data_IF_642472915250
#
_entry.id   IF_642472915250
#
_cell.length_a   1.000
_cell.length_b   1.000
_cell.length_c   1.000
_cell.angle_alpha   90.00
_cell.angle_beta   90.00
_cell.angle_gamma   90.00
#
_symmetry.space_group_name_H-M   'P 1'
#
loop_
_entity.id
_entity.type
_entity.pdbx_description
1 polymer ?
2 non-polymer ?
3 non-polymer ?
4 non-polymer ?
5 non-polymer ?
6 water ?
#
# COMPACT_ATOMS: atom_id res chain seq x y z
N UNK A 1 26.38 7.30 8.63
CA UNK A 1 26.28 8.11 7.43
C UNK A 1 24.86 8.67 7.27
N UNK A 2 24.64 9.44 6.20
CA UNK A 2 23.31 9.93 5.92
C UNK A 2 22.37 8.78 5.56
N UNK A 3 21.07 9.03 5.70
CA UNK A 3 20.09 8.06 5.23
C UNK A 3 19.99 8.20 3.72
N UNK A 4 20.32 7.15 3.01
CA UNK A 4 20.44 7.20 1.56
C UNK A 4 19.18 6.67 0.88
N UNK A 5 18.91 7.19 -0.32
CA UNK A 5 17.89 6.59 -1.16
C UNK A 5 18.23 5.14 -1.46
N UNK A 6 17.20 4.32 -1.67
CA UNK A 6 17.38 2.91 -1.97
C UNK A 6 16.68 2.54 -3.27
N UNK A 7 17.32 1.64 -4.00
CA UNK A 7 16.71 0.99 -5.15
C UNK A 7 16.92 -0.52 -5.02
N UNK A 8 16.59 -1.28 -6.05
CA UNK A 8 16.80 -2.72 -6.02
C UNK A 8 18.24 -3.06 -6.37
N UNK A 9 18.75 -4.10 -5.73
CA UNK A 9 20.10 -4.54 -6.04
C UNK A 9 20.13 -5.48 -7.23
N UNK A 10 19.03 -6.17 -7.51
CA UNK A 10 18.92 -7.10 -8.63
C UNK A 10 17.50 -7.05 -9.16
N UNK A 11 17.34 -7.43 -10.43
CA UNK A 11 16.02 -7.52 -11.04
C UNK A 11 15.20 -8.62 -10.38
N UNK A 12 13.92 -8.33 -10.15
CA UNK A 12 12.99 -9.26 -9.52
C UNK A 12 11.90 -9.59 -10.52
N UNK A 13 11.53 -10.86 -10.59
CA UNK A 13 10.44 -11.26 -11.48
C UNK A 13 9.42 -12.07 -10.71
N UNK A 14 8.15 -11.86 -11.05
CA UNK A 14 7.06 -12.63 -10.46
C UNK A 14 5.99 -12.83 -11.52
N UNK A 15 5.25 -13.92 -11.39
CA UNK A 15 4.09 -14.19 -12.23
C UNK A 15 2.89 -14.42 -11.33
N UNK A 16 1.72 -13.95 -11.76
CA UNK A 16 0.53 -14.15 -10.98
C UNK A 16 -0.69 -13.77 -11.79
N UNK A 17 -1.78 -13.45 -11.09
CA UNK A 17 -3.03 -13.06 -11.74
C UNK A 17 -3.55 -11.80 -11.06
N UNK A 18 -4.23 -10.98 -11.84
CA UNK A 18 -4.89 -9.81 -11.25
C UNK A 18 -6.09 -10.24 -10.41
N UNK A 19 -6.19 -9.70 -9.19
CA UNK A 19 -7.32 -10.01 -8.34
C UNK A 19 -8.63 -9.70 -9.05
N UNK A 20 -8.72 -8.53 -9.65
CA UNK A 20 -10.00 -8.11 -10.21
C UNK A 20 -10.18 -8.55 -11.65
N UNK A 21 -9.12 -8.50 -12.44
CA UNK A 21 -9.23 -8.89 -13.85
C UNK A 21 -9.09 -10.38 -14.05
N UNK A 22 -8.46 -11.09 -13.11
CA UNK A 22 -8.12 -12.49 -13.31
C UNK A 22 -7.09 -12.76 -14.37
N UNK A 23 -6.49 -11.73 -14.97
CA UNK A 23 -5.54 -11.91 -16.05
C UNK A 23 -4.17 -12.35 -15.54
N UNK A 24 -3.57 -13.31 -16.24
CA UNK A 24 -2.17 -13.64 -15.97
C UNK A 24 -1.30 -12.42 -16.26
N UNK A 25 -0.35 -12.15 -15.37
CA UNK A 25 0.50 -10.98 -15.53
C UNK A 25 1.92 -11.31 -15.08
N UNK A 26 2.89 -10.81 -15.85
CA UNK A 26 4.30 -10.88 -15.51
C UNK A 26 4.73 -9.55 -14.93
N UNK A 27 5.33 -9.62 -13.75
CA UNK A 27 5.81 -8.44 -13.04
C UNK A 27 7.32 -8.47 -13.02
N UNK A 28 7.94 -7.33 -13.33
CA UNK A 28 9.40 -7.20 -13.30
C UNK A 28 9.75 -5.93 -12.57
N UNK A 29 10.50 -6.05 -11.48
CA UNK A 29 10.99 -4.91 -10.72
C UNK A 29 12.45 -4.68 -11.10
N UNK A 30 12.78 -3.44 -11.49
CA UNK A 30 14.14 -3.12 -11.90
C UNK A 30 14.70 -1.96 -11.10
N UNK A 31 16.03 -1.91 -10.92
CA UNK A 31 16.65 -0.73 -10.34
C UNK A 31 16.37 0.51 -11.17
N UNK A 32 16.40 1.66 -10.52
CA UNK A 32 16.18 2.94 -11.16
C UNK A 32 17.10 3.97 -10.53
N UNK A 33 17.43 5.03 -11.26
CA UNK A 33 18.37 6.04 -10.73
C UNK A 33 17.76 6.88 -9.62
N UNK A 34 18.65 7.60 -8.94
CA UNK A 34 18.23 8.49 -7.88
C UNK A 34 17.13 9.43 -8.36
N UNK A 35 16.18 9.72 -7.47
CA UNK A 35 15.09 10.68 -7.70
C UNK A 35 14.14 10.24 -8.81
N UNK A 36 14.11 8.95 -9.13
CA UNK A 36 13.13 8.45 -10.10
C UNK A 36 11.75 8.29 -9.47
N UNK A 37 11.69 7.92 -8.19
CA UNK A 37 10.48 7.40 -7.60
C UNK A 37 10.18 6.00 -8.12
N UNK A 38 8.99 5.52 -7.77
CA UNK A 38 8.48 4.26 -8.28
C UNK A 38 7.64 4.56 -9.52
N UNK A 39 7.97 3.92 -10.63
CA UNK A 39 7.31 4.19 -11.90
C UNK A 39 6.79 2.89 -12.48
N UNK A 40 5.49 2.84 -12.74
CA UNK A 40 4.90 1.66 -13.35
C UNK A 40 4.98 1.78 -14.87
N UNK A 41 5.14 0.63 -15.52
CA UNK A 41 5.32 0.62 -16.96
C UNK A 41 4.49 -0.52 -17.54
N UNK A 42 3.55 -0.20 -18.43
CA UNK A 42 2.79 -1.20 -19.18
C UNK A 42 3.63 -1.62 -20.37
N UNK A 43 4.38 -2.71 -20.22
CA UNK A 43 5.26 -3.15 -21.28
C UNK A 43 4.58 -4.03 -22.31
N UNK A 44 3.29 -4.33 -22.12
CA UNK A 44 2.48 -4.95 -23.18
C UNK A 44 2.11 -3.96 -24.27
N UNK A 45 2.30 -2.66 -24.04
CA UNK A 45 1.99 -1.62 -24.98
C UNK A 45 3.26 -1.16 -25.70
N UNK A 46 3.10 -0.70 -26.95
CA UNK A 46 4.25 -0.21 -27.70
C UNK A 46 3.85 1.07 -28.43
N UNK A 47 4.46 2.22 -28.10
CA UNK A 47 5.43 2.43 -27.03
C UNK A 47 4.84 2.16 -25.65
N UNK A 48 5.67 1.94 -24.63
CA UNK A 48 5.13 1.69 -23.32
C UNK A 48 4.41 2.94 -22.82
N UNK A 49 3.55 2.74 -21.83
CA UNK A 49 3.00 3.84 -21.04
C UNK A 49 3.60 3.73 -19.63
N UNK A 50 4.25 4.81 -19.20
CA UNK A 50 4.89 4.89 -17.90
C UNK A 50 4.08 5.80 -16.98
N UNK A 51 3.73 5.28 -15.81
CA UNK A 51 2.91 6.05 -14.87
C UNK A 51 3.63 6.14 -13.53
N UNK A 52 4.18 7.29 -13.16
CA UNK A 52 4.74 7.42 -11.80
C UNK A 52 3.68 7.08 -10.76
N UNK A 53 4.11 6.38 -9.71
CA UNK A 53 3.20 6.02 -8.61
C UNK A 53 3.05 7.24 -7.70
N UNK A 54 2.23 8.18 -8.15
CA UNK A 54 2.05 9.46 -7.48
C UNK A 54 0.56 9.78 -7.40
N UNK A 55 0.19 10.51 -6.34
CA UNK A 55 -1.22 10.80 -6.10
C UNK A 55 -1.90 11.44 -7.31
N UNK A 56 -1.18 12.30 -8.04
CA UNK A 56 -1.75 12.99 -9.20
C UNK A 56 -2.15 12.04 -10.33
N UNK A 57 -1.66 10.80 -10.32
CA UNK A 57 -2.02 9.82 -11.35
C UNK A 57 -3.06 8.82 -10.89
N UNK A 58 -3.60 8.97 -9.68
CA UNK A 58 -4.68 8.09 -9.24
C UNK A 58 -5.97 8.47 -9.96
N UNK A 59 -6.59 7.48 -10.61
CA UNK A 59 -7.76 7.78 -11.42
C UNK A 59 -9.07 7.19 -10.94
N UNK A 60 -9.02 5.96 -10.43
CA UNK A 60 -10.19 5.31 -9.87
C UNK A 60 -9.80 4.72 -8.52
N UNK A 61 -10.77 4.62 -7.63
CA UNK A 61 -10.50 4.10 -6.30
C UNK A 61 -11.60 3.14 -5.84
N UNK A 62 -12.22 2.46 -6.79
CA UNK A 62 -13.28 1.50 -6.50
C UNK A 62 -12.67 0.11 -6.42
N UNK A 63 -12.69 -0.46 -5.21
CA UNK A 63 -12.19 -1.80 -4.89
C UNK A 63 -10.68 -1.93 -5.02
N UNK A 64 -9.97 -0.88 -5.43
CA UNK A 64 -8.52 -0.85 -5.42
C UNK A 64 -8.06 0.57 -5.76
N UNK A 65 -6.77 0.83 -5.63
CA UNK A 65 -6.20 2.08 -6.11
C UNK A 65 -5.69 1.88 -7.53
N UNK A 66 -6.15 2.72 -8.46
CA UNK A 66 -5.86 2.59 -9.88
C UNK A 66 -5.10 3.81 -10.35
N UNK A 67 -3.97 3.59 -11.03
CA UNK A 67 -3.26 4.66 -11.71
C UNK A 67 -3.74 4.73 -13.15
N UNK A 68 -3.84 5.95 -13.67
CA UNK A 68 -4.33 6.16 -15.02
C UNK A 68 -3.43 7.15 -15.75
N UNK A 69 -3.27 6.92 -17.06
CA UNK A 69 -2.57 7.85 -17.95
C UNK A 69 -3.07 7.59 -19.36
N UNK A 70 -3.42 8.65 -20.08
CA UNK A 70 -4.02 8.44 -21.39
C UNK A 70 -5.25 7.57 -21.25
N UNK A 71 -5.38 6.58 -22.14
CA UNK A 71 -6.50 5.64 -22.08
C UNK A 71 -6.23 4.42 -21.20
N UNK A 72 -5.07 4.36 -20.54
CA UNK A 72 -4.69 3.10 -19.94
C UNK A 72 -4.54 3.24 -18.43
N UNK A 73 -4.53 2.09 -17.77
CA UNK A 73 -4.55 2.04 -16.32
C UNK A 73 -3.58 0.98 -15.82
N UNK A 74 -3.21 1.13 -14.54
CA UNK A 74 -2.53 0.11 -13.77
C UNK A 74 -3.37 -0.08 -12.51
N UNK A 75 -3.97 -1.26 -12.36
CA UNK A 75 -4.91 -1.54 -11.29
C UNK A 75 -4.21 -2.16 -10.08
N UNK A 76 -4.73 -1.86 -8.89
CA UNK A 76 -4.41 -2.58 -7.65
C UNK A 76 -2.91 -2.45 -7.32
N UNK A 77 -2.47 -1.21 -7.20
CA UNK A 77 -1.07 -0.95 -6.89
C UNK A 77 -0.78 -1.00 -5.41
N UNK A 78 -1.80 -1.09 -4.55
CA UNK A 78 -1.61 -0.72 -3.15
C UNK A 78 -0.79 -1.73 -2.36
N UNK A 79 -0.88 -3.04 -2.67
CA UNK A 79 -0.14 -4.03 -1.89
C UNK A 79 1.33 -4.04 -2.24
N UNK A 80 1.65 -3.88 -3.53
CA UNK A 80 3.04 -3.75 -3.93
C UNK A 80 3.65 -2.46 -3.36
N UNK A 81 2.93 -1.34 -3.47
CA UNK A 81 3.45 -0.10 -2.92
C UNK A 81 3.62 -0.20 -1.41
N UNK A 82 2.75 -0.96 -0.73
CA UNK A 82 2.90 -1.12 0.71
C UNK A 82 4.21 -1.83 1.03
N UNK A 83 4.54 -2.88 0.27
CA UNK A 83 5.81 -3.57 0.44
C UNK A 83 6.98 -2.64 0.17
N UNK A 84 6.90 -1.84 -0.89
CA UNK A 84 8.01 -0.95 -1.19
C UNK A 84 8.17 0.12 -0.12
N UNK A 85 7.08 0.70 0.38
CA UNK A 85 7.16 1.66 1.47
C UNK A 85 7.74 1.02 2.73
N UNK A 86 7.26 -0.19 3.05
CA UNK A 86 7.72 -0.85 4.26
C UNK A 86 9.20 -1.16 4.25
N UNK A 87 9.78 -1.39 3.07
CA UNK A 87 11.19 -1.70 2.93
C UNK A 87 12.04 -0.49 2.59
N UNK A 88 11.42 0.66 2.37
CA UNK A 88 12.19 1.87 2.12
C UNK A 88 12.71 2.03 0.72
N UNK A 89 12.02 1.48 -0.28
CA UNK A 89 12.48 1.57 -1.66
C UNK A 89 12.05 2.92 -2.25
N UNK A 90 13.02 3.74 -2.65
CA UNK A 90 12.71 5.04 -3.23
C UNK A 90 12.50 4.96 -4.74
N UNK A 91 13.36 4.23 -5.44
CA UNK A 91 13.48 4.30 -6.90
C UNK A 91 13.37 2.89 -7.47
N UNK A 92 12.48 2.71 -8.44
CA UNK A 92 12.31 1.41 -9.07
C UNK A 92 11.42 1.55 -10.30
N UNK A 93 11.68 0.71 -11.31
CA UNK A 93 10.75 0.56 -12.42
C UNK A 93 9.96 -0.71 -12.20
N UNK A 94 8.65 -0.62 -12.30
CA UNK A 94 7.77 -1.76 -12.09
C UNK A 94 7.13 -2.06 -13.44
N UNK A 95 7.63 -3.08 -14.11
CA UNK A 95 7.10 -3.47 -15.42
C UNK A 95 5.98 -4.48 -15.24
N UNK A 96 4.89 -4.27 -15.98
CA UNK A 96 3.76 -5.19 -15.97
C UNK A 96 3.33 -5.52 -17.39
N UNK A 97 3.01 -6.80 -17.64
CA UNK A 97 2.55 -7.24 -18.95
C UNK A 97 1.04 -7.15 -19.12
N UNK A 98 0.33 -6.59 -18.13
CA UNK A 98 -1.12 -6.45 -18.20
C UNK A 98 -1.52 -5.29 -17.27
N UNK A 99 -2.83 -5.00 -17.22
CA UNK A 99 -3.31 -3.80 -16.55
C UNK A 99 -3.36 -3.90 -15.02
N UNK A 100 -3.05 -5.04 -14.40
CA UNK A 100 -3.23 -5.16 -12.96
C UNK A 100 -2.04 -5.87 -12.31
N UNK A 101 -1.59 -5.33 -11.18
CA UNK A 101 -0.53 -5.98 -10.40
C UNK A 101 -1.01 -7.36 -9.95
N UNK A 102 -0.17 -8.40 -10.03
CA UNK A 102 -0.61 -9.71 -9.54
C UNK A 102 -0.92 -9.66 -8.04
N UNK A 103 -1.98 -10.37 -7.65
CA UNK A 103 -2.42 -10.37 -6.26
C UNK A 103 -1.56 -11.28 -5.35
N UNK A 104 -0.85 -12.26 -5.91
CA UNK A 104 -0.01 -13.20 -5.15
C UNK A 104 -0.89 -13.90 -4.12
N UNK A 105 -0.56 -13.86 -2.83
CA UNK A 105 -1.38 -14.50 -1.80
C UNK A 105 -2.36 -13.53 -1.15
N UNK A 106 -2.52 -12.33 -1.70
CA UNK A 106 -3.42 -11.34 -1.16
C UNK A 106 -2.77 -10.36 -0.21
N UNK A 107 -1.52 -10.57 0.15
CA UNK A 107 -0.82 -9.75 1.12
C UNK A 107 0.36 -9.09 0.43
N UNK A 108 1.19 -8.41 1.22
CA UNK A 108 2.44 -7.89 0.69
C UNK A 108 3.61 -8.86 0.91
N UNK A 109 3.37 -9.97 1.59
CA UNK A 109 4.40 -10.93 1.94
C UNK A 109 5.27 -11.41 0.79
N UNK A 110 4.66 -11.96 -0.27
CA UNK A 110 5.48 -12.44 -1.39
C UNK A 110 6.32 -11.35 -2.04
N UNK A 111 5.80 -10.11 -2.16
CA UNK A 111 6.62 -9.02 -2.68
C UNK A 111 7.79 -8.73 -1.76
N UNK A 112 7.51 -8.61 -0.47
CA UNK A 112 8.56 -8.38 0.52
C UNK A 112 9.62 -9.47 0.44
N UNK A 113 9.21 -10.74 0.33
CA UNK A 113 10.21 -11.80 0.26
C UNK A 113 11.02 -11.72 -1.03
N UNK A 114 10.34 -11.53 -2.18
CA UNK A 114 11.06 -11.43 -3.45
C UNK A 114 12.06 -10.29 -3.43
N UNK A 115 11.69 -9.15 -2.85
CA UNK A 115 12.57 -7.99 -2.82
C UNK A 115 13.76 -8.24 -1.89
N UNK A 116 13.48 -8.72 -0.67
CA UNK A 116 14.56 -8.95 0.27
C UNK A 116 15.48 -10.06 -0.17
N UNK A 117 15.00 -10.98 -1.03
CA UNK A 117 15.88 -12.00 -1.59
C UNK A 117 16.84 -11.40 -2.59
N UNK A 118 16.35 -10.46 -3.40
CA UNK A 118 17.23 -9.80 -4.37
C UNK A 118 18.15 -8.80 -3.68
N UNK A 119 17.69 -8.22 -2.59
CA UNK A 119 18.46 -7.24 -1.86
C UNK A 119 18.19 -5.82 -2.35
N UNK A 120 18.45 -4.87 -1.46
CA UNK A 120 18.35 -3.45 -1.80
C UNK A 120 19.75 -2.87 -1.96
N UNK A 121 19.79 -1.73 -2.65
CA UNK A 121 21.03 -1.03 -2.95
C UNK A 121 20.88 0.43 -2.55
N UNK A 122 21.73 0.88 -1.63
CA UNK A 122 21.76 2.29 -1.27
C UNK A 122 22.44 3.08 -2.39
N UNK A 123 21.96 4.31 -2.59
CA UNK A 123 22.42 5.18 -3.66
C UNK A 123 23.00 6.46 -3.06
N UNK A 124 23.82 7.13 -3.86
CA UNK A 124 24.55 8.30 -3.34
C UNK A 124 23.70 9.56 -3.50
N UNK A 125 22.63 9.58 -2.73
CA UNK A 125 21.77 10.75 -2.61
C UNK A 125 20.97 10.61 -1.32
N UNK A 126 20.75 11.72 -0.64
CA UNK A 126 19.98 11.69 0.60
C UNK A 126 18.54 11.26 0.33
N UNK A 127 18.03 10.37 1.18
CA UNK A 127 16.62 9.98 1.16
C UNK A 127 15.77 11.13 1.67
N UNK A 128 14.72 11.47 0.94
CA UNK A 128 13.83 12.57 1.30
C UNK A 128 12.60 12.03 2.01
N UNK A 129 12.24 12.67 3.12
CA UNK A 129 11.03 12.34 3.87
C UNK A 129 10.07 13.52 3.83
N UNK A 130 8.78 13.23 3.89
CA UNK A 130 7.77 14.26 4.05
C UNK A 130 7.35 14.26 5.52
N UNK A 131 7.65 15.34 6.23
CA UNK A 131 7.30 15.46 7.65
C UNK A 131 6.01 16.26 7.80
N UNK A 132 5.04 15.68 8.50
CA UNK A 132 3.79 16.35 8.80
C UNK A 132 4.04 17.41 9.88
N UNK A 133 3.69 18.65 9.56
CA UNK A 133 3.85 19.77 10.49
C UNK A 133 2.55 20.23 11.11
N UNK A 134 1.43 20.02 10.43
CA UNK A 134 0.13 20.44 10.92
C UNK A 134 -0.87 19.34 10.64
N UNK A 135 -1.89 19.25 11.49
CA UNK A 135 -2.93 18.24 11.26
C UNK A 135 -3.66 18.52 9.97
N UNK A 136 -3.96 17.45 9.23
CA UNK A 136 -4.76 17.54 8.02
C UNK A 136 -5.76 16.41 8.07
N UNK A 137 -7.04 16.75 7.97
CA UNK A 137 -8.13 15.79 8.13
C UNK A 137 -9.11 15.93 6.97
N UNK A 138 -9.56 14.79 6.45
CA UNK A 138 -10.66 14.78 5.48
C UNK A 138 -11.72 13.82 5.96
N UNK A 139 -12.98 14.17 5.70
CA UNK A 139 -14.11 13.34 6.06
C UNK A 139 -15.09 13.30 4.91
N UNK A 140 -15.85 12.22 4.84
CA UNK A 140 -17.01 12.12 3.94
C UNK A 140 -17.97 11.10 4.55
N UNK A 141 -19.19 11.52 4.87
CA UNK A 141 -20.08 10.58 5.54
C UNK A 141 -19.50 10.21 6.88
N UNK A 142 -19.57 8.93 7.24
CA UNK A 142 -19.01 8.46 8.49
C UNK A 142 -17.54 8.07 8.39
N UNK A 143 -16.86 8.39 7.29
CA UNK A 143 -15.46 8.03 7.09
C UNK A 143 -14.56 9.21 7.37
N UNK A 144 -13.36 8.91 7.88
CA UNK A 144 -12.42 9.96 8.22
C UNK A 144 -11.00 9.45 8.01
N UNK A 145 -10.13 10.33 7.55
CA UNK A 145 -8.71 10.03 7.39
C UNK A 145 -7.94 11.27 7.83
N UNK A 146 -6.92 11.09 8.68
CA UNK A 146 -6.21 12.22 9.30
C UNK A 146 -4.71 11.96 9.29
N UNK A 147 -3.93 13.02 9.01
CA UNK A 147 -2.50 13.07 9.31
C UNK A 147 -2.28 13.96 10.53
N UNK A 148 -1.48 13.49 11.49
CA UNK A 148 -1.09 14.35 12.60
C UNK A 148 0.42 14.33 12.76
N UNK A 149 1.02 15.43 13.18
CA UNK A 149 2.47 15.44 13.41
C UNK A 149 2.84 14.36 14.42
N UNK A 150 3.97 13.70 14.16
CA UNK A 150 4.43 12.58 14.96
C UNK A 150 5.88 12.29 14.61
N UNK A 151 6.73 12.17 15.63
CA UNK A 151 8.16 11.94 15.41
C UNK A 151 8.40 10.44 15.22
N UNK A 152 8.10 9.98 14.02
CA UNK A 152 8.22 8.58 13.66
C UNK A 152 7.27 8.28 12.51
N UNK A 153 6.83 7.02 12.45
CA UNK A 153 5.76 6.68 11.51
C UNK A 153 4.82 5.72 12.21
N UNK A 154 3.54 6.08 12.20
CA UNK A 154 2.55 5.33 12.96
C UNK A 154 1.25 5.35 12.18
N UNK A 155 0.56 4.22 12.16
CA UNK A 155 -0.70 4.09 11.42
C UNK A 155 -1.71 3.42 12.33
N UNK A 156 -2.89 4.04 12.44
CA UNK A 156 -3.98 3.43 13.17
C UNK A 156 -5.21 3.39 12.28
N UNK A 157 -6.03 2.36 12.50
CA UNK A 157 -7.18 2.13 11.65
C UNK A 157 -8.31 1.54 12.47
N UNK A 158 -9.54 1.93 12.16
CA UNK A 158 -10.73 1.34 12.75
C UNK A 158 -11.70 0.96 11.66
N UNK A 159 -12.20 -0.26 11.71
CA UNK A 159 -13.27 -0.70 10.83
C UNK A 159 -14.51 -0.96 11.67
N UNK A 160 -15.64 -1.08 10.98
CA UNK A 160 -16.92 -1.28 11.66
C UNK A 160 -17.85 -2.02 10.68
N UNK A 161 -17.68 -3.34 10.61
CA UNK A 161 -18.49 -4.18 9.74
C UNK A 161 -19.67 -4.72 10.53
N UNK A 162 -20.88 -4.49 10.03
CA UNK A 162 -22.09 -5.05 10.59
C UNK A 162 -22.25 -6.47 10.04
N UNK A 163 -21.46 -7.39 10.59
CA UNK A 163 -21.32 -8.75 10.10
C UNK A 163 -20.96 -9.68 11.25
N UNK A 164 -21.55 -10.88 11.31
CA UNK A 164 -21.31 -11.74 12.48
C UNK A 164 -19.87 -12.24 12.62
N UNK A 165 -19.06 -12.24 11.55
CA UNK A 165 -17.64 -12.59 11.71
C UNK A 165 -16.82 -11.44 12.26
N UNK A 166 -17.36 -10.22 12.27
CA UNK A 166 -16.63 -9.04 12.70
C UNK A 166 -17.11 -8.49 14.04
N UNK A 167 -18.40 -8.60 14.34
CA UNK A 167 -18.91 -8.14 15.62
C UNK A 167 -18.21 -8.87 16.75
N UNK A 168 -17.78 -8.13 17.76
CA UNK A 168 -17.11 -8.69 18.91
C UNK A 168 -15.64 -8.99 18.72
N UNK A 169 -15.08 -8.66 17.57
CA UNK A 169 -13.68 -8.90 17.22
C UNK A 169 -12.86 -7.62 17.36
N UNK A 170 -11.55 -7.77 17.17
CA UNK A 170 -10.63 -6.64 17.21
C UNK A 170 -10.74 -5.90 15.88
N UNK A 171 -11.41 -4.75 15.91
CA UNK A 171 -11.63 -3.96 14.70
C UNK A 171 -10.89 -2.62 14.75
N UNK A 172 -10.01 -2.43 15.71
CA UNK A 172 -9.15 -1.26 15.79
C UNK A 172 -7.74 -1.75 16.03
N UNK A 173 -6.77 -1.11 15.36
CA UNK A 173 -5.37 -1.43 15.61
C UNK A 173 -4.53 -0.18 15.42
N UNK A 174 -3.43 -0.12 16.17
CA UNK A 174 -2.46 0.97 16.06
C UNK A 174 -1.07 0.36 15.96
N UNK A 175 -0.31 0.76 14.96
CA UNK A 175 1.02 0.19 14.77
C UNK A 175 2.02 1.35 14.71
N UNK A 176 2.95 1.37 15.66
CA UNK A 176 4.05 2.33 15.72
C UNK A 176 5.28 1.61 15.20
N UNK A 177 5.80 2.04 14.05
CA UNK A 177 6.83 1.23 13.41
C UNK A 177 8.23 1.47 13.98
N UNK A 178 8.34 2.21 15.09
CA UNK A 178 9.59 2.17 15.83
C UNK A 178 9.65 1.00 16.79
N UNK A 179 8.51 0.39 17.09
CA UNK A 179 8.46 -0.73 18.02
C UNK A 179 7.78 -1.96 17.45
N UNK A 180 7.15 -1.87 16.27
CA UNK A 180 6.48 -2.99 15.63
C UNK A 180 6.99 -3.15 14.21
N UNK A 181 7.27 -4.39 13.81
CA UNK A 181 7.88 -4.71 12.53
C UNK A 181 6.84 -4.74 11.42
N UNK A 182 7.05 -3.93 10.38
CA UNK A 182 6.22 -4.05 9.19
C UNK A 182 6.29 -5.48 8.63
N UNK A 183 7.51 -6.02 8.49
CA UNK A 183 7.63 -7.34 7.86
C UNK A 183 6.86 -8.39 8.64
N UNK A 184 7.03 -8.41 9.97
CA UNK A 184 6.47 -9.51 10.74
C UNK A 184 5.01 -9.32 11.09
N UNK A 185 4.57 -8.08 11.34
CA UNK A 185 3.24 -7.86 11.88
C UNK A 185 2.25 -7.27 10.90
N UNK A 186 2.67 -6.73 9.75
CA UNK A 186 1.74 -6.13 8.80
C UNK A 186 1.78 -6.81 7.43
N UNK A 187 2.97 -7.13 6.93
CA UNK A 187 3.12 -7.45 5.51
C UNK A 187 2.32 -8.68 5.11
N UNK A 188 2.13 -9.64 6.01
CA UNK A 188 1.44 -10.88 5.68
C UNK A 188 -0.08 -10.80 5.81
N UNK A 189 -0.64 -9.65 6.19
CA UNK A 189 -2.10 -9.56 6.32
C UNK A 189 -2.76 -9.55 4.95
N UNK A 190 -3.66 -10.51 4.71
CA UNK A 190 -4.26 -10.68 3.39
C UNK A 190 -5.51 -9.82 3.19
N UNK A 191 -5.77 -9.50 1.93
CA UNK A 191 -7.01 -8.86 1.54
C UNK A 191 -8.19 -9.80 1.85
N UNK A 192 -9.38 -9.22 1.87
CA UNK A 192 -10.56 -9.98 2.27
C UNK A 192 -11.77 -9.44 1.52
N UNK A 193 -12.77 -10.30 1.39
CA UNK A 193 -14.01 -9.95 0.72
C UNK A 193 -15.05 -10.96 1.15
N UNK A 194 -16.26 -10.77 0.63
CA UNK A 194 -17.43 -11.49 1.11
C UNK A 194 -18.01 -12.35 0.00
N UNK A 195 -18.21 -13.64 0.31
CA UNK A 195 -18.71 -14.59 -0.67
C UNK A 195 -20.07 -14.15 -1.21
N UNK A 196 -20.90 -13.56 -0.34
CA UNK A 196 -22.19 -13.02 -0.77
C UNK A 196 -22.08 -12.18 -2.04
N UNK A 197 -20.97 -11.43 -2.17
CA UNK A 197 -20.81 -10.45 -3.23
C UNK A 197 -20.20 -11.01 -4.51
N UNK A 198 -19.75 -12.28 -4.53
CA UNK A 198 -18.82 -12.64 -5.60
C UNK A 198 -19.51 -12.68 -6.96
N UNK A 199 -20.75 -13.20 -7.04
CA UNK A 199 -21.42 -13.20 -8.34
C UNK A 199 -21.67 -11.77 -8.82
N UNK A 200 -22.04 -10.88 -7.92
CA UNK A 200 -22.21 -9.48 -8.28
C UNK A 200 -20.90 -8.84 -8.71
N UNK A 201 -19.83 -9.04 -7.93
CA UNK A 201 -18.53 -8.48 -8.29
C UNK A 201 -18.10 -8.95 -9.68
N UNK A 202 -18.17 -10.26 -9.92
CA UNK A 202 -17.75 -10.79 -11.22
C UNK A 202 -18.59 -10.21 -12.35
N UNK A 203 -19.87 -9.97 -12.09
CA UNK A 203 -20.72 -9.34 -13.10
C UNK A 203 -20.21 -7.96 -13.50
N UNK A 204 -19.36 -7.36 -12.66
CA UNK A 204 -18.77 -6.05 -12.90
C UNK A 204 -17.28 -6.14 -13.23
N UNK A 205 -16.79 -7.32 -13.59
CA UNK A 205 -15.36 -7.55 -13.83
C UNK A 205 -14.52 -7.14 -12.62
N UNK A 206 -15.02 -7.46 -11.44
CA UNK A 206 -14.27 -7.33 -10.21
C UNK A 206 -14.13 -8.70 -9.58
N UNK A 207 -13.03 -8.89 -8.84
CA UNK A 207 -12.71 -10.15 -8.17
C UNK A 207 -12.76 -11.37 -9.11
N UNK A 208 -12.49 -11.16 -10.40
CA UNK A 208 -12.52 -12.28 -11.34
C UNK A 208 -11.45 -13.32 -11.00
N UNK A 209 -10.35 -12.90 -10.38
CA UNK A 209 -9.30 -13.80 -9.96
C UNK A 209 -9.30 -14.17 -8.49
N UNK A 210 -10.28 -13.70 -7.72
CA UNK A 210 -10.24 -13.87 -6.27
C UNK A 210 -10.78 -15.22 -5.82
N UNK A 211 -10.12 -15.78 -4.82
CA UNK A 211 -10.48 -17.08 -4.25
C UNK A 211 -9.83 -17.18 -2.88
N UNK A 212 -10.07 -18.29 -2.18
CA UNK A 212 -9.37 -18.50 -0.93
C UNK A 212 -7.86 -18.64 -1.11
N UNK A 213 -7.39 -18.82 -2.35
CA UNK A 213 -5.95 -18.89 -2.59
C UNK A 213 -5.27 -17.54 -2.52
N UNK A 214 -6.01 -16.43 -2.64
CA UNK A 214 -5.38 -15.12 -2.61
C UNK A 214 -6.17 -14.10 -1.80
N UNK A 215 -7.10 -14.54 -0.95
CA UNK A 215 -7.90 -13.64 -0.15
C UNK A 215 -8.56 -14.42 0.98
N UNK A 216 -8.85 -13.72 2.07
CA UNK A 216 -9.77 -14.25 3.07
C UNK A 216 -11.18 -14.06 2.52
N UNK A 217 -11.87 -15.16 2.30
CA UNK A 217 -13.23 -15.11 1.77
C UNK A 217 -14.18 -15.36 2.93
N UNK A 218 -14.97 -14.35 3.27
CA UNK A 218 -15.87 -14.40 4.42
C UNK A 218 -17.27 -14.73 3.91
N UNK A 219 -17.84 -15.81 4.42
CA UNK A 219 -19.21 -16.17 4.08
C UNK A 219 -20.15 -15.49 5.09
N UNK A 220 -21.41 -15.95 5.15
CA UNK A 220 -22.40 -15.26 5.96
C UNK A 220 -22.11 -15.36 7.44
N UNK A 221 -21.54 -16.50 7.89
CA UNK A 221 -21.36 -16.75 9.30
C UNK A 221 -20.01 -17.41 9.62
N UNK A 222 -19.07 -17.42 8.68
CA UNK A 222 -17.80 -18.09 8.88
C UNK A 222 -16.80 -17.64 7.83
N UNK A 223 -15.52 -17.81 8.15
CA UNK A 223 -14.42 -17.65 7.19
C UNK A 223 -14.32 -18.93 6.38
N UNK A 224 -14.21 -18.82 5.05
CA UNK A 224 -14.16 -20.01 4.22
C UNK A 224 -12.78 -20.65 4.18
N UNK A 225 -11.72 -19.87 4.41
CA UNK A 225 -10.36 -20.39 4.34
C UNK A 225 -10.17 -21.48 5.38
N UNK A 226 -10.06 -22.72 4.93
CA UNK A 226 -9.99 -23.82 5.89
C UNK A 226 -8.68 -23.82 6.67
N UNK A 227 -7.61 -23.19 6.14
CA UNK A 227 -6.38 -23.14 6.90
C UNK A 227 -6.33 -22.00 7.91
N UNK A 228 -7.33 -21.11 7.92
CA UNK A 228 -7.47 -20.14 8.99
C UNK A 228 -6.81 -18.80 8.70
N UNK A 229 -6.65 -18.03 9.77
CA UNK A 229 -6.10 -16.68 9.70
C UNK A 229 -4.64 -16.65 10.10
N UNK A 230 -3.92 -15.63 9.60
CA UNK A 230 -2.54 -15.44 10.01
C UNK A 230 -2.41 -14.58 11.26
N UNK A 231 -3.39 -13.72 11.50
CA UNK A 231 -3.46 -12.86 12.69
C UNK A 231 -4.91 -12.83 13.13
N UNK A 232 -5.15 -12.78 14.44
CA UNK A 232 -6.54 -12.66 14.88
C UNK A 232 -7.15 -11.36 14.37
N UNK A 233 -6.34 -10.33 14.20
CA UNK A 233 -6.81 -9.03 13.68
C UNK A 233 -6.35 -8.84 12.23
N UNK A 234 -6.37 -9.90 11.44
CA UNK A 234 -5.87 -9.80 10.08
C UNK A 234 -6.64 -8.79 9.24
N UNK A 235 -7.96 -8.66 9.46
CA UNK A 235 -8.74 -7.73 8.63
C UNK A 235 -8.28 -6.29 8.83
N UNK A 236 -8.22 -5.82 10.08
CA UNK A 236 -7.82 -4.43 10.29
C UNK A 236 -6.34 -4.23 9.96
N UNK A 237 -5.50 -5.24 10.21
CA UNK A 237 -4.10 -5.12 9.81
C UNK A 237 -3.96 -4.99 8.31
N UNK A 238 -4.86 -5.65 7.55
CA UNK A 238 -4.79 -5.46 6.10
C UNK A 238 -5.18 -4.04 5.71
N UNK A 239 -6.15 -3.45 6.41
CA UNK A 239 -6.49 -2.06 6.12
C UNK A 239 -5.31 -1.14 6.38
N UNK A 240 -4.49 -1.47 7.39
CA UNK A 240 -3.28 -0.71 7.65
C UNK A 240 -2.28 -0.90 6.53
N UNK A 241 -2.11 -2.14 6.06
CA UNK A 241 -1.26 -2.39 4.90
C UNK A 241 -1.72 -1.57 3.69
N UNK A 242 -3.01 -1.59 3.40
CA UNK A 242 -3.56 -0.79 2.31
C UNK A 242 -3.22 0.69 2.51
N UNK A 243 -3.39 1.19 3.73
CA UNK A 243 -3.16 2.60 3.98
C UNK A 243 -1.71 2.97 3.72
N UNK A 244 -0.77 2.10 4.11
CA UNK A 244 0.65 2.37 3.87
C UNK A 244 0.94 2.47 2.38
N UNK A 245 0.38 1.55 1.58
CA UNK A 245 0.59 1.60 0.14
C UNK A 245 -0.03 2.82 -0.51
N UNK A 246 -1.27 3.15 -0.13
CA UNK A 246 -1.91 4.36 -0.64
C UNK A 246 -1.15 5.62 -0.24
N UNK A 247 -0.66 5.67 1.01
CA UNK A 247 0.10 6.83 1.46
C UNK A 247 1.41 6.99 0.71
N UNK A 248 2.00 5.88 0.26
CA UNK A 248 3.26 5.99 -0.47
C UNK A 248 3.11 6.66 -1.82
N UNK A 249 1.89 6.88 -2.31
CA UNK A 249 1.69 7.69 -3.50
C UNK A 249 2.10 9.15 -3.28
N UNK A 250 2.43 9.56 -2.05
CA UNK A 250 3.10 10.83 -1.85
C UNK A 250 4.45 10.87 -2.53
N UNK A 251 5.05 9.72 -2.79
CA UNK A 251 6.34 9.66 -3.46
C UNK A 251 7.54 9.66 -2.55
N UNK A 252 7.33 9.80 -1.24
CA UNK A 252 8.39 9.75 -0.24
C UNK A 252 7.83 9.18 1.06
N UNK A 253 8.71 8.62 1.87
CA UNK A 253 8.31 8.12 3.18
C UNK A 253 7.84 9.27 4.08
N UNK A 254 6.90 8.94 4.97
CA UNK A 254 6.29 9.90 5.88
C UNK A 254 6.96 9.90 7.25
N UNK A 255 7.12 11.08 7.81
CA UNK A 255 7.36 11.26 9.24
C UNK A 255 6.08 11.88 9.80
N UNK A 256 5.28 11.06 10.46
CA UNK A 256 3.99 11.52 10.94
C UNK A 256 3.11 10.33 11.26
N UNK A 257 1.86 10.62 11.56
CA UNK A 257 0.93 9.59 12.00
C UNK A 257 -0.33 9.66 11.15
N UNK A 258 -0.85 8.50 10.74
CA UNK A 258 -2.11 8.39 10.02
C UNK A 258 -3.14 7.73 10.91
N UNK A 259 -4.35 8.27 10.92
CA UNK A 259 -5.48 7.65 11.62
C UNK A 259 -6.64 7.54 10.65
N UNK A 260 -7.13 6.31 10.45
CA UNK A 260 -8.24 6.08 9.55
C UNK A 260 -9.43 5.48 10.25
N UNK A 261 -10.61 6.02 9.99
CA UNK A 261 -11.86 5.48 10.50
C UNK A 261 -12.73 5.12 9.31
N UNK A 262 -12.88 3.83 9.05
CA UNK A 262 -13.65 3.33 7.91
C UNK A 262 -13.16 3.92 6.59
N UNK A 263 -11.91 4.37 6.57
CA UNK A 263 -11.35 4.94 5.35
C UNK A 263 -11.15 3.83 4.32
N UNK A 264 -10.97 4.22 3.08
CA UNK A 264 -10.70 3.30 1.99
C UNK A 264 -9.87 4.01 0.95
N UNK A 265 -9.65 3.37 -0.19
CA UNK A 265 -8.72 3.96 -1.17
C UNK A 265 -9.15 5.35 -1.59
N UNK A 266 -10.45 5.57 -1.78
CA UNK A 266 -10.94 6.88 -2.23
C UNK A 266 -10.57 7.97 -1.23
N UNK A 267 -10.88 7.76 0.05
CA UNK A 267 -10.63 8.81 1.03
C UNK A 267 -9.14 8.95 1.33
N UNK A 268 -8.39 7.84 1.28
CA UNK A 268 -6.94 7.93 1.40
C UNK A 268 -6.37 8.88 0.35
N UNK A 269 -6.85 8.77 -0.88
CA UNK A 269 -6.31 9.64 -1.91
C UNK A 269 -6.78 11.08 -1.73
N UNK A 270 -8.00 11.29 -1.24
CA UNK A 270 -8.43 12.65 -0.93
C UNK A 270 -7.59 13.26 0.18
N UNK A 271 -7.20 12.45 1.17
CA UNK A 271 -6.29 12.96 2.21
C UNK A 271 -4.96 13.38 1.60
N UNK A 272 -4.40 12.54 0.72
CA UNK A 272 -3.12 12.91 0.09
C UNK A 272 -3.25 14.18 -0.73
N UNK A 273 -4.34 14.35 -1.48
CA UNK A 273 -4.51 15.53 -2.30
C UNK A 273 -4.63 16.78 -1.44
N UNK A 274 -5.33 16.67 -0.31
CA UNK A 274 -5.47 17.80 0.60
C UNK A 274 -4.15 18.14 1.27
N UNK A 275 -3.38 17.12 1.65
CA UNK A 275 -2.07 17.36 2.25
C UNK A 275 -1.14 18.06 1.26
N UNK A 276 -1.04 17.53 0.04
CA UNK A 276 -0.18 18.14 -0.97
C UNK A 276 -0.56 19.61 -1.18
N UNK A 277 -1.86 19.90 -1.24
CA UNK A 277 -2.31 21.27 -1.49
C UNK A 277 -2.04 22.16 -0.29
N UNK A 278 -2.03 21.60 0.91
CA UNK A 278 -1.83 22.39 2.12
C UNK A 278 -0.34 22.41 2.46
N UNK A 279 0.41 23.19 1.68
CA UNK A 279 1.86 23.08 1.74
C UNK A 279 2.44 23.55 3.07
N UNK A 280 1.75 24.39 3.83
CA UNK A 280 2.33 24.74 5.13
C UNK A 280 2.12 23.64 6.17
N UNK A 281 1.50 22.54 5.79
CA UNK A 281 1.33 21.41 6.70
C UNK A 281 2.43 20.38 6.57
N UNK A 282 3.38 20.57 5.65
CA UNK A 282 4.42 19.55 5.51
C UNK A 282 5.69 20.18 4.97
N UNK A 283 6.78 19.43 5.10
CA UNK A 283 8.10 19.88 4.67
C UNK A 283 8.90 18.66 4.25
N UNK A 284 9.90 18.88 3.40
CA UNK A 284 10.79 17.80 2.96
C UNK A 284 12.03 17.86 3.82
N UNK A 285 12.44 16.71 4.37
CA UNK A 285 13.58 16.65 5.29
C UNK A 285 14.48 15.50 4.89
N UNK A 286 15.76 15.65 5.22
CA UNK A 286 16.77 14.62 5.05
C UNK A 286 17.55 14.49 6.35
N UNK A 287 18.33 13.42 6.46
CA UNK A 287 19.04 13.10 7.70
C UNK A 287 20.50 12.83 7.38
N UNK A 288 21.38 13.74 7.85
CA UNK A 288 22.80 13.57 7.64
C UNK A 288 23.40 12.46 8.50
N UNK A 289 22.67 11.99 9.51
CA UNK A 289 23.15 10.97 10.44
C UNK A 289 21.98 10.04 10.76
N UNK A 290 22.05 8.80 10.27
CA UNK A 290 20.95 7.88 10.50
C UNK A 290 20.68 7.67 11.98
N UNK A 291 21.70 7.84 12.81
CA UNK A 291 21.54 7.54 14.23
C UNK A 291 20.56 8.50 14.92
N UNK A 292 20.42 9.72 14.41
CA UNK A 292 19.59 10.73 15.06
C UNK A 292 18.18 10.83 14.48
N UNK A 293 17.88 10.06 13.43
CA UNK A 293 16.58 10.18 12.78
C UNK A 293 15.48 9.45 13.56
N UNK A 294 14.22 9.89 13.40
CA UNK A 294 13.10 9.23 14.09
C UNK A 294 12.65 7.93 13.44
N UNK A 295 13.16 7.60 12.25
CA UNK A 295 12.83 6.35 11.57
C UNK A 295 14.15 5.64 11.26
N UNK A 296 14.16 4.33 11.37
CA UNK A 296 15.34 3.56 11.02
C UNK A 296 14.94 2.39 10.14
N UNK A 297 15.88 1.96 9.31
CA UNK A 297 15.66 0.89 8.36
C UNK A 297 16.65 -0.22 8.61
N UNK A 298 16.24 -1.45 8.34
CA UNK A 298 17.18 -2.55 8.43
C UNK A 298 18.20 -2.45 7.30
N UNK A 299 19.27 -3.21 7.44
CA UNK A 299 20.31 -3.26 6.43
C UNK A 299 19.71 -3.60 5.07
N UNK A 300 20.27 -3.09 3.97
CA UNK A 300 19.74 -3.38 2.64
C UNK A 300 19.94 -4.84 2.24
X LIG B 1 -12.54 -9.85 -2.81
X LIG B 1 -10.66 -5.69 -1.01
X LIG B 1 -10.64 -3.19 -1.55
X LIG B 1 -12.31 -7.42 -3.11
X LIG B 1 -13.04 -8.66 -3.23
X LIG B 1 -14.63 -15.87 -3.93
X LIG B 1 -14.68 -13.55 -3.15
X LIG B 1 -13.32 -13.49 -3.45
X LIG B 1 -12.65 -12.29 -3.33
X LIG B 1 -13.29 -11.12 -2.93
X LIG B 1 -14.64 -11.22 -2.65
X LIG B 1 -15.33 -12.40 -2.76
X LIG B 1 -11.23 -9.87 -2.22
X LIG B 1 -10.55 -8.73 -2.10
X LIG B 1 -10.27 -6.28 -2.37
X LIG B 1 -10.08 -4.31 -0.68
X LIG B 1 -8.55 -4.31 -0.75
X LIG B 1 -10.05 -5.12 2.23
X LIG B 1 -15.35 -10.14 -2.25
X LIG B 1 -11.06 -7.53 -2.53
X LIG B 1 -8.02 -3.39 -1.61
X LIG B 1 -15.28 -14.76 -3.29
X LIG B 1 -7.86 -5.06 -0.10
X LIG B 1 -6.58 -3.39 -1.67
X LIG B 1 -12.16 -3.75 1.08
X LIG B 1 -9.77 -2.45 1.37
X LIG B 1 -12.73 -6.32 -3.48
X LIG B 1 -10.57 -3.80 1.06
X LIG C 1 8.77 2.26 7.90
X LIG C 1 11.23 -0.46 11.38
X LIG C 1 13.57 -1.50 11.55
X LIG C 1 9.10 0.11 9.02
X LIG C 1 8.28 1.07 8.35
X LIG C 1 4.76 5.76 4.13
X LIG C 1 6.50 5.19 5.72
X LIG C 1 7.54 5.61 6.57
X LIG C 1 8.25 4.66 7.27
X LIG C 1 7.97 3.28 7.17
X LIG C 1 6.95 2.93 6.32
X LIG C 1 6.22 3.85 5.61
X LIG C 1 10.17 2.54 8.08
X LIG C 1 10.93 1.65 8.71
X LIG C 1 11.31 -0.51 9.85
X LIG C 1 12.08 -1.58 11.97
X LIG C 1 11.51 -2.94 11.56
X LIG C 1 10.45 -1.99 14.51
X LIG C 1 6.60 1.64 6.14
X LIG C 1 10.43 0.46 9.18
X LIG C 1 12.39 -3.99 11.40
X LIG C 1 5.80 6.13 5.05
X LIG C 1 10.32 -3.07 11.37
X LIG C 1 11.72 -5.21 11.00
X LIG C 1 12.38 0.01 14.21
X LIG C 1 13.17 -2.62 14.30
X LIG C 1 8.70 -0.98 9.47
X LIG C 1 12.11 -1.53 13.84
X LIG D 1 -5.86 -4.42 0.08
X LIG E 1 -2.33 25.26 5.45
X LIG F 1 -2.81 25.11 7.43
X LIG G 1 6.91 -13.07 4.46
X LIG G 1 7.45 -12.98 3.14
X LIG G 1 7.17 -11.77 5.21
X LIG G 1 6.88 -10.65 4.37
X LIG H 1 -12.36 -7.05 -20.32
X LIG H 1 -13.32 -7.29 -19.28
X LIG H 1 -11.44 -5.92 -19.87
X LIG H 1 -10.53 -6.41 -18.88
X LIG I 1 -10.94 -2.51 -11.28
X LIG I 1 -10.93 -1.18 -11.81
X LIG I 1 -10.14 -2.53 -9.98
X LIG I 1 -10.55 -1.46 -9.11
X LIG J 1 -19.01 15.30 8.12
X LIG J 1 -18.20 14.16 7.80
X LIG J 1 -20.38 15.10 7.47
X LIG J 1 -20.91 13.84 7.89
X LIG K 1 -5.29 11.25 -13.07
X LIG K 1 -5.15 12.04 -14.26
X LIG K 1 -6.75 11.24 -12.63
X LIG K 1 -6.90 12.12 -11.51
X LIG L 1 13.37 4.01 -18.52
X LIG L 1 14.42 4.17 -19.49
X LIG L 1 12.54 5.29 -18.49
X LIG L 1 11.80 5.41 -19.71
#
# INVERSE_FOLDING_TARGET
SMIKQRTLKNIIRATGVGLHSGEKVYLTLKPAPVDTGIVFCRTDLDPVVEIPARAENVGETTMSTTLVKGDVKVDTVEHLLSAMAGLGIDNAYVELSASEVPIMDGSAGPFVFLIQSAGLQEQEAAKKFIRIKREVSVEEGDKRAVFVPFDGFKVSFEIDFDHPVFRGRTQQASVDFSSTSFVKEVSRARTFGFMRDIEYLRSQNLALGGSVENAIVVDENRVLNEDGLRYEDEFVKHKILDAIGDLYLLGNSLIGEFRGFKSGHALNNQLLRTLIADKDAWEVVTFEDARTAPISYMRPAAAV
8GJ C10 C15 C17 C26 C28 C01 C03 C04 C05 C06 C07 C09 C11 C12 C14 C16 C18 C23 F08 N13 N20 O02 O19 O21 O24 O25 O27 S22
8GJ C10 C15 C17 C26 C28 C01 C03 C04 C05 C06 C07 C09 C11 C12 C14 C16 C18 C23 F08 N13 N20 O02 O19 O21 O24 O25 O27 S22
ZN ZN
ZN ZN
CL CL
EDO C1 O1 C2 O2
EDO C1 O1 C2 O2
EDO C1 O1 C2 O2
EDO C1 O1 C2 O2
EDO C1 O1 C2 O2
EDO C1 O1 C2 O2
#
